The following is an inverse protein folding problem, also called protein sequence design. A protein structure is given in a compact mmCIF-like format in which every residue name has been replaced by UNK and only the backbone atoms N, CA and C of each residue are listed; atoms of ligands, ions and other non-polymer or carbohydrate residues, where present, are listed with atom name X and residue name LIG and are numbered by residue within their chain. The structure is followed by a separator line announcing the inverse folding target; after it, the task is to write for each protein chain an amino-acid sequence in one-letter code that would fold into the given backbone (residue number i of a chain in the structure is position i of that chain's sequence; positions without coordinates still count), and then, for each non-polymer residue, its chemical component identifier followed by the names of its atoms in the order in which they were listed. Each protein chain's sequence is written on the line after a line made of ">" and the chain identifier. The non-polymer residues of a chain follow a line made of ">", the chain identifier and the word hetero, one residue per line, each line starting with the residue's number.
data_IF_905535416510
#
_entry.id   IF_905535416510
#
_cell.length_a   1.000
_cell.length_b   1.000
_cell.length_c   1.000
_cell.angle_alpha   90.00
_cell.angle_beta   90.00
_cell.angle_gamma   90.00
#
_symmetry.space_group_name_H-M   'P 1'
#
loop_
_entity.id
_entity.type
_entity.pdbx_description
1 polymer ?
#
# COMPACT_ATOMS: atom_id res chain seq x y z
N UNK A 1 -30.04 6.78 45.11
CA UNK A 1 -29.00 6.98 43.84
C UNK A 1 -29.37 6.18 42.55
N UNK A 2 -29.89 6.95 41.54
CA UNK A 2 -30.27 6.10 40.99
C UNK A 2 -29.23 5.35 39.61
N UNK A 3 -29.81 4.27 39.11
CA UNK A 3 -28.79 3.38 38.15
C UNK A 3 -28.56 4.16 36.92
N UNK A 4 -29.37 4.58 36.40
CA UNK A 4 -29.74 5.21 35.02
C UNK A 4 -28.48 6.65 34.98
N UNK A 5 -27.65 6.88 36.25
CA UNK A 5 -27.00 8.07 36.06
C UNK A 5 -25.35 7.74 36.13
N UNK A 6 -25.05 6.46 36.09
CA UNK A 6 -24.15 5.90 35.86
C UNK A 6 -23.45 5.64 34.71
N UNK A 7 -25.03 4.97 33.46
CA UNK A 7 -24.52 4.39 32.36
C UNK A 7 -24.23 5.53 30.96
N UNK A 8 -24.97 6.63 31.62
CA UNK A 8 -24.82 7.82 30.55
C UNK A 8 -23.54 8.36 30.56
N UNK A 9 -22.69 8.57 31.53
CA UNK A 9 -21.33 9.17 31.84
C UNK A 9 -20.19 8.27 30.71
N UNK A 10 -20.38 6.96 30.56
CA UNK A 10 -19.42 5.93 30.46
C UNK A 10 -19.42 6.15 28.68
N UNK A 11 -20.89 6.56 28.25
CA UNK A 11 -20.93 6.69 26.42
C UNK A 11 -20.65 8.16 26.19
N UNK A 12 -20.17 9.07 27.00
CA UNK A 12 -20.09 10.42 26.74
C UNK A 12 -18.68 10.86 26.15
N UNK A 13 -17.45 10.05 26.87
CA UNK A 13 -16.59 10.31 26.60
C UNK A 13 -15.53 10.10 25.35
N UNK A 14 -16.43 9.08 24.67
CA UNK A 14 -15.74 8.40 23.50
C UNK A 14 -15.49 9.44 22.03
N UNK A 15 -16.32 9.91 22.25
CA UNK A 15 -16.73 11.06 21.21
C UNK A 15 -16.28 12.12 20.98
N UNK A 16 -15.24 12.53 21.92
CA UNK A 16 -14.64 14.56 21.62
C UNK A 16 -14.57 14.46 20.09
N UNK A 17 -15.05 16.07 19.44
CA UNK A 17 -14.94 16.23 18.52
C UNK A 17 -13.80 16.15 17.58
N UNK A 18 -12.34 15.97 18.59
CA UNK A 18 -10.83 15.73 17.88
C UNK A 18 -10.77 14.08 17.97
N UNK A 19 -11.31 13.37 18.59
CA UNK A 19 -11.46 11.97 18.41
C UNK A 19 -11.88 11.29 17.05
N UNK A 20 -12.70 11.75 16.49
CA UNK A 20 -13.77 11.19 15.39
C UNK A 20 -12.76 10.95 14.08
N UNK A 21 -12.25 12.17 13.63
CA UNK A 21 -11.13 11.66 12.62
C UNK A 21 -9.98 10.47 12.87
N UNK A 22 -9.83 10.37 13.77
CA UNK A 22 -8.89 8.98 14.28
C UNK A 22 -10.43 7.67 14.27
N UNK A 23 -10.87 7.82 14.37
CA UNK A 23 -12.34 6.78 14.87
C UNK A 23 -12.35 6.77 13.22
N UNK A 24 -12.43 7.43 12.34
CA UNK A 24 -12.93 6.69 10.89
C UNK A 24 -11.75 6.63 10.18
N UNK A 25 -10.31 7.08 10.47
CA UNK A 25 -9.36 6.31 10.38
C UNK A 25 -8.84 4.99 10.34
N UNK A 26 -9.02 4.86 11.81
CA UNK A 26 -8.79 3.38 12.61
C UNK A 26 -9.46 2.07 11.65
N UNK A 27 -10.25 1.69 10.67
CA UNK A 27 -10.88 0.78 10.47
C UNK A 27 -9.30 0.56 8.86
N UNK A 28 -9.09 1.28 8.27
CA UNK A 28 -8.22 1.30 7.14
C UNK A 28 -6.95 1.37 8.01
N UNK A 29 -6.59 1.62 9.06
CA UNK A 29 -5.26 1.41 9.93
C UNK A 29 -5.05 -0.28 10.05
N UNK A 30 -6.23 -0.53 10.74
CA UNK A 30 -6.55 -1.96 11.19
C UNK A 30 -6.14 -2.87 9.54
N UNK A 31 -7.13 -2.42 8.55
CA UNK A 31 -7.07 -3.41 7.39
C UNK A 31 -5.72 -3.42 7.59
N UNK A 32 -4.74 -2.08 6.58
CA UNK A 32 -3.72 -1.86 6.80
C UNK A 32 -2.58 -2.99 7.80
N UNK A 33 -2.80 -2.74 9.16
CA UNK A 33 -1.72 -3.50 10.11
C UNK A 33 -2.24 -5.44 9.54
N UNK A 34 -3.36 -5.52 9.57
CA UNK A 34 -3.50 -7.00 9.25
C UNK A 34 -2.99 -7.96 8.59
N UNK A 35 -3.69 -7.00 6.99
CA UNK A 35 -3.10 -7.31 5.89
C UNK A 35 -2.07 -7.24 5.08
N UNK A 36 -1.54 -6.49 5.61
CA UNK A 36 -0.18 -5.66 5.03
C UNK A 36 0.86 -5.98 6.14
N UNK A 37 1.11 -5.20 7.36
CA UNK A 37 1.74 -5.67 8.20
C UNK A 37 2.52 -6.88 8.73
N UNK A 38 1.21 -8.05 9.25
CA UNK A 38 1.38 -9.47 9.47
C UNK A 38 2.17 -10.22 8.40
N UNK A 39 1.81 -9.99 7.17
CA UNK A 39 2.31 -10.71 6.00
C UNK A 39 3.72 -10.44 5.73
N UNK A 40 3.94 -9.11 6.02
CA UNK A 40 5.24 -8.54 5.65
C UNK A 40 6.26 -9.03 6.47
N UNK A 41 5.78 -9.20 8.43
CA UNK A 41 6.72 -9.42 9.29
C UNK A 41 6.90 -11.15 8.74
N UNK A 42 5.50 -11.80 8.51
CA UNK A 42 5.78 -12.93 8.24
C UNK A 42 6.99 -13.36 7.37
N UNK A 43 7.11 -12.63 6.50
CA UNK A 43 8.44 -12.93 5.29
C UNK A 43 9.63 -12.55 5.84
N UNK A 44 9.29 -11.00 6.61
CA UNK A 44 10.77 -10.85 7.08
C UNK A 44 11.37 -11.80 8.32
N UNK A 45 10.58 -12.43 8.87
CA UNK A 45 11.02 -13.78 9.23
C UNK A 45 11.42 -15.12 8.75
N UNK A 46 11.18 -15.34 7.84
CA UNK A 46 10.69 -16.43 6.77
C UNK A 46 12.50 -16.37 6.32
N UNK A 47 12.66 -15.16 5.63
CA UNK A 47 14.23 -15.01 5.28
C UNK A 47 15.23 -15.51 6.33
N UNK A 48 14.70 -15.03 7.48
CA UNK A 48 16.01 -15.67 8.47
C UNK A 48 15.58 -17.29 9.09
N UNK A 49 14.94 -17.90 9.07
CA UNK A 49 14.57 -19.25 9.38
C UNK A 49 14.52 -20.44 8.05
N UNK A 50 14.98 -21.15 8.38
CA UNK A 50 15.22 -22.72 7.42
C UNK A 50 13.57 -22.94 7.50
N UNK A 51 13.50 -24.07 6.17
CA UNK A 51 11.93 -25.15 6.19
C UNK A 51 11.72 -25.51 7.61
N UNK A 52 12.35 -26.14 8.22
CA UNK A 52 11.90 -26.70 9.72
C UNK A 52 12.29 -25.66 10.62
N UNK A 53 11.86 -24.50 10.38
CA UNK A 53 12.10 -23.40 11.53
C UNK A 53 13.15 -22.86 12.01
N UNK A 54 14.15 -23.68 12.04
CA UNK A 54 15.05 -23.20 12.78
C UNK A 54 15.85 -21.64 11.93
N UNK A 55 16.74 -20.88 12.75
CA UNK A 55 16.89 -19.50 12.88
C UNK A 55 18.41 -19.89 11.71
N UNK A 56 18.38 -19.59 10.81
CA UNK A 56 19.38 -19.27 9.94
C UNK A 56 20.06 -18.07 9.39
N UNK A 57 20.18 -17.28 10.33
CA UNK A 57 20.68 -15.83 9.69
C UNK A 57 21.22 -15.43 8.66
N UNK A 58 21.89 -16.52 7.78
CA UNK A 58 22.35 -16.23 5.87
C UNK A 58 21.83 -17.18 5.28
N UNK A 59 21.24 -18.24 6.04
CA UNK A 59 21.23 -19.33 5.15
C UNK A 59 20.61 -19.61 4.24
N UNK A 60 19.61 -18.96 3.75
CA UNK A 60 18.51 -18.46 2.71
C UNK A 60 19.02 -17.41 1.66
N UNK A 61 19.65 -16.54 2.22
CA UNK A 61 20.80 -16.11 1.14
C UNK A 61 22.13 -16.60 0.46
N UNK A 62 22.26 -17.31 0.94
CA UNK A 62 23.83 -18.06 0.92
C UNK A 62 22.91 -19.05 -0.57
N UNK A 63 21.89 -19.58 -0.33
CA UNK A 63 21.09 -20.78 -0.94
C UNK A 63 20.77 -20.23 -2.29
N UNK A 64 20.31 -18.61 -2.08
CA UNK A 64 19.80 -17.87 -3.60
C UNK A 64 21.31 -16.98 -4.18
N UNK A 65 22.03 -16.94 -3.52
CA UNK A 65 23.15 -16.32 -4.06
C UNK A 65 23.84 -17.18 -4.84
N UNK A 66 23.95 -18.73 -4.27
CA UNK A 66 24.31 -19.93 -5.00
C UNK A 66 23.97 -20.15 -6.39
N UNK A 67 22.60 -20.09 -6.56
CA UNK A 67 21.97 -20.32 -7.60
C UNK A 67 22.03 -19.46 -9.05
N UNK A 68 22.10 -20.35 -9.80
CA UNK A 68 22.44 -20.04 -10.83
C UNK A 68 21.64 -18.72 -11.55
N UNK A 69 20.20 -18.60 -10.74
CA UNK A 69 19.27 -18.00 -11.42
C UNK A 69 18.81 -16.79 -10.88
N UNK A 70 19.37 -16.51 -10.08
CA UNK A 70 19.03 -15.30 -9.24
C UNK A 70 19.88 -14.08 -10.51
N UNK A 71 20.80 -14.06 -10.64
CA UNK A 71 21.32 -13.23 -11.48
C UNK A 71 20.42 -12.89 -12.92
N UNK A 72 20.23 -13.85 -13.65
CA UNK A 72 19.12 -13.53 -14.84
C UNK A 72 17.70 -13.39 -14.44
N UNK A 73 17.01 -13.70 -13.38
CA UNK A 73 16.07 -13.01 -12.93
C UNK A 73 15.85 -11.98 -12.48
N UNK A 74 17.14 -11.67 -11.93
CA UNK A 74 17.41 -10.04 -11.62
C UNK A 74 17.24 -8.78 -12.52
N UNK A 75 18.10 -9.39 -13.24
CA UNK A 75 18.70 -8.81 -14.83
C UNK A 75 17.13 -8.74 -15.81
N UNK A 76 16.59 -9.92 -16.19
CA UNK A 76 15.19 -9.28 -16.60
C UNK A 76 14.68 -8.80 -16.03
N UNK A 77 14.49 -8.75 -14.85
CA UNK A 77 13.64 -7.81 -13.64
C UNK A 77 13.50 -6.62 -13.67
N UNK A 78 14.96 -5.89 -14.07
CA UNK A 78 15.24 -5.02 -13.89
C UNK A 78 14.82 -4.49 -15.56
N UNK A 79 15.27 -5.06 -16.20
CA UNK A 79 14.80 -4.84 -18.10
C UNK A 79 13.58 -4.25 -18.26
N UNK A 80 12.80 -5.26 -17.66
CA UNK A 80 11.30 -5.17 -17.37
C UNK A 80 10.79 -4.25 -16.50
N UNK A 81 11.29 -3.86 -15.90
CA UNK A 81 10.96 -3.01 -15.21
C UNK A 81 11.40 -1.59 -15.47
N UNK A 82 12.56 -0.77 -16.50
CA UNK A 82 13.14 -0.01 -16.90
C UNK A 82 12.24 0.07 -18.54
N UNK A 83 12.32 -0.81 -18.92
CA UNK A 83 11.61 -0.45 -20.50
C UNK A 83 10.22 -0.21 -20.40
N UNK A 84 9.33 -0.72 -19.25
CA UNK A 84 8.12 -0.69 -18.88
C UNK A 84 7.45 0.53 -18.56
N UNK A 85 8.19 1.40 -17.46
CA UNK A 85 8.37 2.55 -17.16
C UNK A 85 8.64 3.55 -18.27
N UNK A 86 9.76 3.38 -18.87
CA UNK A 86 9.88 4.33 -19.74
C UNK A 86 8.71 4.24 -21.30
N UNK A 87 8.12 3.09 -21.46
CA UNK A 87 7.06 3.34 -22.35
C UNK A 87 5.61 3.62 -21.19
N UNK A 88 5.68 3.08 -20.29
CA UNK A 88 4.54 4.23 -19.89
C UNK A 88 5.03 5.38 -19.66
N UNK A 89 5.23 6.17 -19.28
CA UNK A 89 5.37 7.30 -19.36
C UNK A 89 5.37 7.86 -20.94
N UNK A 90 6.47 7.47 -22.10
CA UNK A 90 5.90 7.73 -23.34
C UNK A 90 4.15 7.86 -23.68
N UNK A 91 4.09 6.90 -23.25
CA UNK A 91 2.43 6.74 -23.16
C UNK A 91 1.61 7.48 -22.74
N UNK A 92 1.62 8.07 -21.48
CA UNK A 92 1.00 8.84 -20.46
C UNK A 92 1.12 10.00 -21.59
N UNK A 93 2.95 10.81 -21.78
CA UNK A 93 2.59 12.16 -22.11
C UNK A 93 2.04 12.23 -24.05
N UNK A 94 1.95 11.13 -24.23
CA UNK A 94 1.69 11.19 -25.68
C UNK A 94 -0.05 11.35 -25.02
N UNK A 95 -1.10 10.46 -24.71
CA UNK A 95 -2.36 10.70 -24.38
C UNK A 95 -2.31 12.34 -23.42
N UNK A 96 -1.94 12.87 -22.82
CA UNK A 96 -1.42 13.88 -22.01
C UNK A 96 -1.61 14.94 -23.19
N UNK A 97 -0.76 15.03 -24.25
CA UNK A 97 -1.12 15.66 -25.82
C UNK A 97 -2.21 16.06 -26.28
N UNK A 98 -2.51 14.12 -26.68
CA UNK A 98 -3.49 13.75 -27.31
C UNK A 98 -5.00 14.38 -27.03
N UNK A 99 -5.00 13.73 -25.52
CA UNK A 99 -6.48 14.63 -24.75
C UNK A 99 -6.97 15.52 -25.39
N UNK A 100 -6.36 16.83 -24.81
CA UNK A 100 -7.10 17.74 -24.70
C UNK A 100 -7.56 18.56 -26.67
N UNK A 101 -6.66 17.67 -27.58
CA UNK A 101 -7.06 17.43 -29.14
C UNK A 101 -8.72 17.10 -29.51
N UNK A 102 -8.42 15.73 -28.85
CA UNK A 102 -9.89 15.01 -29.17
C UNK A 102 -10.57 15.48 -28.06
N UNK A 103 -10.88 16.15 -27.43
CA UNK A 103 -12.29 17.04 -26.37
C UNK A 103 -12.59 17.82 -26.82
N UNK A 104 -13.43 17.82 -27.69
CA UNK A 104 -13.30 19.29 -28.53
C UNK A 104 -14.04 20.27 -27.27
N UNK A 105 -13.80 21.59 -27.30
CA UNK A 105 -14.25 22.40 -26.30
C UNK A 105 -15.41 22.96 -25.68
N UNK A 106 -15.80 21.86 -24.63
CA UNK A 106 -16.53 21.95 -23.83
C UNK A 106 -15.85 22.83 -22.64
N UNK A 107 -15.64 24.02 -22.95
CA UNK A 107 -15.32 25.24 -21.56
C UNK A 107 -16.55 25.37 -20.87
N UNK A 108 -17.62 25.18 -21.49
CA UNK A 108 -19.27 25.15 -20.63
C UNK A 108 -19.18 24.36 -19.69
N UNK A 109 -18.57 23.58 -19.17
CA UNK A 109 -18.67 22.00 -18.15
C UNK A 109 -17.92 22.87 -16.74
N UNK A 110 -16.43 23.23 -17.00
CA UNK A 110 -16.01 23.58 -15.96
C UNK A 110 -16.18 25.40 -15.49
N UNK A 111 -17.00 25.90 -16.25
CA UNK A 111 -17.05 27.13 -15.84
C UNK A 111 -18.70 27.48 -14.91
N UNK A 112 -19.67 26.19 -14.93
CA UNK A 112 -20.90 26.43 -14.78
C UNK A 112 -20.63 26.24 -12.99
N UNK A 113 -19.75 25.17 -12.65
CA UNK A 113 -19.25 25.11 -11.19
C UNK A 113 -18.45 26.04 -10.53
N UNK A 114 -18.18 27.42 -10.48
CA UNK A 114 -17.39 27.88 -10.09
C UNK A 114 -17.61 28.93 -9.96
#
# INVERSE_FOLDING_TARGET
>A
MNENDSKQTIKKTIFSKKSIPYLLLLPAFLFYAVFWLLPVLSGVKEVFTDFDGNFTLLGNFKLMAQSDLIGPAIFNTATFAAVSVMLQYFLALLLAVLLPIMSSPKSLIFQAFL
#
